data_IF_175316692067
#
_entry.id   IF_175316692067
#
_cell.length_a   1.000
_cell.length_b   1.000
_cell.length_c   1.000
_cell.angle_alpha   90.00
_cell.angle_beta   90.00
_cell.angle_gamma   90.00
#
_symmetry.space_group_name_H-M   'P 1'
#
loop_
_entity.id
_entity.type
_entity.pdbx_description
1 polymer ?
#
# COMPACT_ATOMS: atom_id res chain seq x y z
N UNK A 1 -10.12 9.96 -12.52
CA UNK A 1 -10.07 9.46 -11.33
C UNK A 1 -11.03 9.72 -10.50
N UNK A 2 -11.85 9.10 -9.63
CA UNK A 2 -12.89 9.07 -8.98
C UNK A 2 -13.07 10.40 -7.78
N UNK A 3 -13.95 11.15 -7.71
CA UNK A 3 -14.54 12.12 -6.89
C UNK A 3 -15.52 11.17 -6.15
N UNK A 4 -15.67 11.85 -4.65
CA UNK A 4 -16.28 11.33 -3.39
C UNK A 4 -17.90 10.89 -4.14
N UNK A 5 -18.06 11.69 -4.40
CA UNK A 5 -19.42 12.02 -5.54
C UNK A 5 -19.76 10.66 -6.64
N UNK A 6 -18.74 10.24 -7.19
CA UNK A 6 -18.88 8.95 -7.50
C UNK A 6 -19.26 7.36 -6.93
N UNK A 7 -19.01 7.37 -5.93
CA UNK A 7 -19.22 6.80 -4.68
C UNK A 7 -21.10 6.88 -3.80
N UNK A 8 -21.75 7.39 -4.31
CA UNK A 8 -22.90 8.26 -3.74
C UNK A 8 -23.32 6.63 -3.62
N UNK A 9 -23.62 5.52 -4.85
CA UNK A 9 -24.39 4.35 -4.39
C UNK A 9 -23.58 3.70 -3.69
N UNK A 10 -22.53 3.56 -3.45
CA UNK A 10 -21.93 2.62 -2.73
C UNK A 10 -21.88 3.10 -1.04
N UNK A 11 -22.09 4.64 -0.91
CA UNK A 11 -22.80 5.18 0.34
C UNK A 11 -23.68 4.62 0.91
N UNK A 12 -24.83 5.21 -0.56
CA UNK A 12 -26.49 4.38 -0.71
C UNK A 12 -26.93 2.82 0.22
N UNK A 13 -25.35 2.05 -0.25
CA UNK A 13 -25.79 0.76 0.37
C UNK A 13 -25.26 0.07 1.68
N UNK A 14 -24.73 1.35 2.43
CA UNK A 14 -24.78 1.11 3.43
C UNK A 14 -25.63 1.04 4.43
N UNK A 15 -26.00 -0.53 5.07
CA UNK A 15 -27.10 -0.26 6.17
C UNK A 15 -26.53 0.35 7.45
N UNK A 16 -25.88 1.11 7.71
CA UNK A 16 -25.34 1.24 8.98
C UNK A 16 -25.34 0.34 10.38
N UNK A 17 -25.12 -1.28 9.81
CA UNK A 17 -25.25 -2.10 10.93
C UNK A 17 -24.45 -2.53 11.79
N UNK A 18 -22.92 -1.72 12.11
CA UNK A 18 -21.93 -1.35 12.91
C UNK A 18 -21.48 -2.29 12.86
N UNK A 19 -20.93 -3.32 11.80
CA UNK A 19 -20.21 -4.81 12.37
C UNK A 19 -18.75 -4.11 11.98
N UNK A 20 -18.31 -3.15 10.79
CA UNK A 20 -17.23 -2.49 10.68
C UNK A 20 -16.74 -1.82 11.97
N UNK A 21 -17.33 -1.50 13.48
CA UNK A 21 -17.15 -1.13 14.40
C UNK A 21 -16.40 -2.33 14.98
N UNK A 22 -17.17 -3.45 15.23
CA UNK A 22 -16.88 -4.37 15.71
C UNK A 22 -15.46 -4.95 14.85
N UNK A 23 -15.01 -4.26 13.87
CA UNK A 23 -13.79 -5.26 13.33
C UNK A 23 -12.75 -4.47 13.99
N UNK A 24 -13.11 -3.15 14.13
CA UNK A 24 -12.29 -1.80 13.91
C UNK A 24 -11.43 -2.19 14.77
N UNK A 25 -9.79 -2.09 14.62
CA UNK A 25 -8.83 -1.81 15.98
C UNK A 25 -9.19 -0.83 16.98
N UNK A 26 -9.31 0.42 16.12
CA UNK A 26 -9.41 1.75 16.80
C UNK A 26 -10.22 2.12 17.52
N UNK A 27 -11.56 1.47 17.16
CA UNK A 27 -13.29 1.75 18.05
C UNK A 27 -13.00 0.69 19.47
N UNK A 28 -12.08 -0.57 19.24
CA UNK A 28 -11.54 -1.08 20.24
C UNK A 28 -11.06 0.05 21.41
N UNK A 29 -10.27 1.07 20.83
CA UNK A 29 -9.47 1.62 22.00
C UNK A 29 -10.30 2.64 22.60
N UNK A 30 -11.19 3.49 21.58
CA UNK A 30 -12.14 4.66 21.49
C UNK A 30 -13.55 4.16 21.33
N UNK A 31 -14.63 3.83 21.88
CA UNK A 31 -15.75 3.52 21.24
C UNK A 31 -16.79 4.86 21.04
N UNK A 32 -15.83 5.42 19.59
CA UNK A 32 -16.81 6.55 19.49
C UNK A 32 -17.19 6.28 17.60
N UNK A 33 -18.56 5.95 17.57
CA UNK A 33 -18.38 6.03 15.91
C UNK A 33 -17.82 6.62 14.85
N UNK A 34 -17.60 8.40 14.82
CA UNK A 34 -16.57 8.76 14.59
C UNK A 34 -14.86 7.85 14.19
N UNK A 35 -14.26 7.24 14.97
CA UNK A 35 -13.24 6.58 14.68
C UNK A 35 -13.60 5.20 13.72
N UNK A 36 -14.63 4.69 14.09
CA UNK A 36 -14.83 3.53 12.74
C UNK A 36 -15.50 4.34 11.74
N UNK A 37 -15.78 2.84 11.02
CA UNK A 37 -15.88 3.05 9.51
C UNK A 37 -17.40 3.71 9.33
N UNK A 38 -18.18 3.33 9.87
CA UNK A 38 -19.70 3.54 9.86
C UNK A 38 -19.37 5.41 10.40
N UNK A 39 -19.19 5.80 11.10
CA UNK A 39 -19.29 7.00 11.20
C UNK A 39 -18.90 7.56 10.45
N UNK A 40 -17.63 7.76 10.01
CA UNK A 40 -16.92 8.43 8.93
C UNK A 40 -17.81 8.24 7.41
N UNK A 41 -18.60 6.99 7.14
CA UNK A 41 -19.23 7.07 6.04
C UNK A 41 -20.76 7.65 6.14
N UNK A 42 -21.24 7.83 7.67
CA UNK A 42 -22.29 8.58 7.89
C UNK A 42 -21.98 10.20 7.17
N UNK A 43 -20.97 10.37 7.73
CA UNK A 43 -20.15 12.22 7.61
C UNK A 43 -20.21 12.20 6.08
N UNK A 44 -19.25 11.69 5.47
CA UNK A 44 -18.79 11.18 3.78
C UNK A 44 -20.29 11.30 2.91
N UNK A 45 -21.50 10.36 3.59
CA UNK A 45 -22.52 10.29 3.07
C UNK A 45 -23.35 11.95 2.58
N UNK A 46 -23.35 12.65 4.00
CA UNK A 46 -23.74 14.16 4.30
C UNK A 46 -22.62 15.12 3.16
N UNK A 47 -21.37 14.53 2.96
CA UNK A 47 -20.41 15.41 2.33
C UNK A 47 -20.89 15.20 0.48
N UNK A 48 -21.19 14.22 -0.19
CA UNK A 48 -21.29 12.98 -0.65
C UNK A 48 -22.73 13.82 -1.57
N UNK A 49 -23.86 13.94 -0.61
CA UNK A 49 -24.85 15.15 -0.82
C UNK A 49 -24.79 16.75 -1.03
N UNK A 50 -23.83 16.87 -0.37
CA UNK A 50 -23.48 18.39 -0.36
C UNK A 50 -24.02 19.36 0.78
N UNK A 51 -24.78 18.05 1.77
CA UNK A 51 -25.69 18.57 3.25
C UNK A 51 -24.06 18.99 4.01
N UNK A 52 -23.32 18.58 4.10
CA UNK A 52 -21.88 18.63 4.68
C UNK A 52 -20.54 19.37 3.90
N UNK A 53 -19.92 20.22 4.56
CA UNK A 53 -18.57 20.51 4.08
C UNK A 53 -17.49 19.32 4.57
N UNK A 54 -16.76 19.11 3.67
CA UNK A 54 -15.51 18.70 4.00
C UNK A 54 -14.29 19.32 4.69
N UNK A 55 -14.32 19.25 6.10
CA UNK A 55 -13.69 20.27 7.13
C UNK A 55 -12.74 19.77 7.48
N UNK A 56 -11.95 20.23 8.02
CA UNK A 56 -10.91 19.70 8.59
C UNK A 56 -11.11 18.90 9.91
N UNK A 57 -12.16 19.21 10.77
CA UNK A 57 -12.59 18.17 11.41
C UNK A 57 -13.43 16.67 10.75
N UNK A 58 -14.17 16.40 10.27
CA UNK A 58 -13.99 15.26 9.20
C UNK A 58 -12.71 14.74 9.18
N UNK A 59 -11.57 15.36 7.73
CA UNK A 59 -10.66 14.76 7.70
C UNK A 59 -9.56 14.33 8.82
N UNK A 60 -9.82 14.85 10.26
CA UNK A 60 -9.05 14.42 11.24
C UNK A 60 -9.52 13.15 11.72
N UNK A 61 -10.55 12.35 11.53
CA UNK A 61 -11.22 11.38 11.66
C UNK A 61 -10.83 10.39 10.56
N UNK A 62 -10.61 11.18 9.11
CA UNK A 62 -10.09 10.23 8.32
C UNK A 62 -8.25 9.47 8.52
N UNK A 63 -7.78 10.95 8.79
CA UNK A 63 -6.46 10.54 9.01
C UNK A 63 -6.43 9.85 10.41
N UNK A 64 -7.20 9.44 11.39
CA UNK A 64 -6.95 8.68 12.24
C UNK A 64 -7.16 7.07 11.88
N UNK A 65 -7.62 6.88 10.73
CA UNK A 65 -7.83 5.46 9.79
C UNK A 65 -6.50 4.57 9.42
N UNK A 66 -6.15 3.54 9.93
CA UNK A 66 -5.34 2.33 9.94
C UNK A 66 -5.24 1.97 8.64
N UNK A 67 -6.25 2.45 7.37
CA UNK A 67 -6.45 1.52 6.70
C UNK A 67 -5.98 0.24 6.17
N UNK A 68 -6.50 -0.41 7.32
CA UNK A 68 -6.22 -2.07 7.66
C UNK A 68 -7.23 -3.00 7.09
N UNK A 69 -7.95 -2.59 5.87
CA UNK A 69 -8.93 -3.20 5.40
C UNK A 69 -10.25 -4.20 6.05
N UNK A 70 -10.03 -3.93 7.45
CA UNK A 70 -10.79 -5.41 7.98
C UNK A 70 -12.19 -4.66 7.90
N UNK A 71 -12.96 -3.46 7.48
CA UNK A 71 -13.86 -2.64 7.62
C UNK A 71 -14.41 -3.26 6.30
N UNK A 72 -13.91 -3.46 5.12
CA UNK A 72 -13.99 -4.56 3.99
C UNK A 72 -14.23 -5.64 3.88
N UNK A 73 -13.46 -6.44 4.69
CA UNK A 73 -13.65 -7.85 4.79
C UNK A 73 -15.15 -8.32 5.86
N UNK A 74 -15.22 -7.62 6.61
CA UNK A 74 -16.76 -7.60 7.50
C UNK A 74 -17.68 -6.94 6.96
N UNK A 75 -17.44 -5.94 5.63
CA UNK A 75 -18.54 -5.51 5.03
C UNK A 75 -20.00 -6.30 4.40
N UNK A 76 -21.23 -6.59 5.15
CA UNK A 76 -21.75 -7.43 4.25
C UNK A 76 -22.01 -6.65 2.94
N UNK A 77 -22.22 -5.45 2.69
CA UNK A 77 -22.69 -4.45 1.52
C UNK A 77 -21.37 -4.70 0.70
N UNK A 78 -20.21 -4.98 0.86
CA UNK A 78 -19.43 -5.34 0.03
C UNK A 78 -18.75 -4.15 -0.36
N UNK A 79 -18.72 -2.90 0.27
CA UNK A 79 -18.60 -1.83 0.38
C UNK A 79 -16.35 -1.95 0.73
N UNK A 80 -15.94 -0.82 -0.83
CA UNK A 80 -14.72 -0.69 -0.53
C UNK A 80 -14.46 0.67 0.22
N UNK A 81 -14.61 0.24 1.88
CA UNK A 81 -14.45 1.83 2.72
C UNK A 81 -12.93 2.21 2.49
N UNK A 82 -12.01 1.03 2.19
CA UNK A 82 -10.69 2.11 2.61
C UNK A 82 -10.30 2.60 1.21
N UNK A 83 -11.09 2.44 -0.31
CA UNK A 83 -10.62 3.24 -1.39
C UNK A 83 -12.06 4.45 -0.90
N UNK A 84 -12.55 4.76 -0.68
CA UNK A 84 -13.63 5.80 -0.03
C UNK A 84 -13.08 7.23 0.59
N UNK A 85 -12.42 6.43 1.66
CA UNK A 85 -11.98 7.25 2.83
C UNK A 85 -10.48 7.54 2.14
N UNK A 86 -9.41 6.79 0.97
CA UNK A 86 -8.73 7.54 -0.13
C UNK A 86 -9.42 8.62 -0.21
N UNK A 87 -10.23 8.90 -1.25
CA UNK A 87 -10.49 9.45 -2.33
C UNK A 87 -11.00 10.79 -1.53
N UNK A 88 -12.21 10.62 0.16
CA UNK A 88 -12.26 11.89 0.60
C UNK A 88 -10.68 12.67 1.29
N UNK A 89 -9.68 11.82 1.06
CA UNK A 89 -8.69 12.51 1.93
C UNK A 89 -7.84 13.08 0.41
N UNK A 90 -8.18 12.78 -0.39
CA UNK A 90 -7.31 13.27 -1.94
C UNK A 90 -8.48 14.54 -2.46
N UNK A 91 -9.55 14.39 -1.83
CA UNK A 91 -10.10 15.80 -1.95
C UNK A 91 -9.94 17.28 -1.11
N UNK A 92 -9.87 16.56 -0.26
CA UNK A 92 -9.76 17.33 1.65
C UNK A 92 -7.85 17.87 0.71
N UNK A 93 -7.34 17.49 0.79
CA UNK A 93 -5.75 17.67 0.69
C UNK A 93 -5.54 18.56 -0.81
N UNK A 94 -5.89 17.92 -1.88
CA UNK A 94 -6.07 19.01 -3.45
C UNK A 94 -6.77 20.43 -2.95
N UNK A 95 -7.97 20.42 -1.78
CA UNK A 95 -8.20 21.88 -1.46
C UNK A 95 -7.89 22.73 -0.85
N UNK A 96 -6.70 21.65 -0.07
CA UNK A 96 -6.07 22.43 1.41
C UNK A 96 -4.63 23.02 1.09
N UNK A 97 -3.97 24.25 1.27
CA UNK A 97 -2.99 25.31 1.52
C UNK A 97 -1.76 23.53 2.36
N UNK A 98 -1.94 23.02 3.27
CA UNK A 98 -1.17 22.02 3.79
C UNK A 98 -1.24 20.88 2.70
N UNK A 99 -1.96 20.67 2.07
CA UNK A 99 -2.04 19.44 1.47
C UNK A 99 -1.20 19.51 -0.28
N UNK A 100 -1.44 21.03 -0.40
CA UNK A 100 -0.99 21.63 -1.80
C UNK A 100 1.13 21.40 -1.34
N UNK A 101 1.36 21.71 -0.46
CA UNK A 101 2.85 21.60 0.72
C UNK A 101 3.07 20.16 0.37
N UNK A 102 2.15 19.28 1.00
CA UNK A 102 2.51 17.50 0.93
C UNK A 102 2.66 17.39 -0.32
N UNK A 103 2.08 17.67 -1.80
CA UNK A 103 1.87 17.39 -2.89
C UNK A 103 3.29 17.37 -3.54
N UNK A 104 4.12 18.51 -3.08
CA UNK A 104 5.08 19.21 -3.59
C UNK A 104 6.15 18.65 -3.48
N UNK A 105 6.02 18.37 -1.91
CA UNK A 105 7.31 17.54 -1.23
C UNK A 105 7.31 15.86 -1.47
N UNK A 106 6.42 15.62 -1.53
CA UNK A 106 6.11 14.30 -2.77
C UNK A 106 6.80 14.19 -3.79
N UNK A 107 6.46 15.18 -4.38
CA UNK A 107 7.17 15.24 -5.90
C UNK A 107 8.19 14.36 -6.06
N UNK A 108 8.00 13.19 -7.52
CA UNK A 108 8.59 12.04 -7.75
C UNK A 108 10.55 12.70 -7.87
N UNK A 109 11.01 13.92 -8.08
CA UNK A 109 12.34 13.93 -8.05
C UNK A 109 12.81 14.39 -7.21
N UNK A 110 11.77 14.88 -5.77
CA UNK A 110 12.74 15.35 -4.71
C UNK A 110 12.33 14.32 -3.77
N UNK A 111 11.21 13.20 -3.70
CA UNK A 111 11.49 12.18 -2.78
C UNK A 111 12.58 10.95 -3.37
N UNK A 112 12.64 10.57 -4.56
CA UNK A 112 13.30 9.65 -5.38
C UNK A 112 15.16 10.44 -5.08
N UNK A 113 15.13 11.53 -5.24
CA UNK A 113 16.62 11.69 -5.49
C UNK A 113 17.28 11.93 -3.25
N UNK A 114 16.16 11.94 -2.70
CA UNK A 114 15.93 11.97 -0.78
C UNK A 114 16.31 10.27 -0.96
N UNK A 115 15.71 9.60 -1.55
CA UNK A 115 15.91 7.77 -1.29
C UNK A 115 17.31 7.72 -1.65
N UNK A 116 17.91 7.89 -3.09
CA UNK A 116 18.99 7.53 -3.79
C UNK A 116 20.15 8.15 -2.59
N UNK A 117 19.93 9.78 -2.14
CA UNK A 117 21.37 9.88 -1.58
C UNK A 117 21.47 8.82 -0.50
N UNK A 118 20.14 8.54 0.37
CA UNK A 118 20.25 8.17 1.99
C UNK A 118 21.06 6.27 1.19
N UNK A 119 20.59 6.15 0.24
CA UNK A 119 21.15 4.36 -0.50
C UNK A 119 22.58 4.52 -0.63
N UNK A 120 23.20 5.52 -0.99
CA UNK A 120 24.38 6.32 -1.13
C UNK A 120 24.64 6.31 0.31
N UNK A 121 24.70 7.27 0.78
CA UNK A 121 25.16 6.58 2.71
C UNK A 121 25.38 5.80 2.88
N UNK A 122 24.14 4.41 2.97
CA UNK A 122 23.69 3.51 4.00
C UNK A 122 24.31 2.23 3.19
N UNK A 123 25.40 2.46 1.63
CA UNK A 123 26.06 1.68 1.23
C UNK A 123 25.31 0.25 1.09
N UNK A 124 24.52 0.04 0.60
CA UNK A 124 23.85 -1.50 0.08
C UNK A 124 24.37 -2.60 -0.52
N UNK A 125 24.22 -3.68 0.55
CA UNK A 125 24.82 -4.92 -0.01
C UNK A 125 24.16 -5.26 -1.21
N UNK A 126 24.49 -5.40 -2.57
CA UNK A 126 23.93 -6.08 -3.47
C UNK A 126 24.71 -7.65 -3.75
N UNK A 127 23.74 -8.57 -3.00
CA UNK A 127 24.12 -9.88 -2.94
C UNK A 127 24.15 -10.82 -4.62
N UNK A 128 25.72 -10.94 -4.75
CA UNK A 128 25.87 -11.71 -6.07
C UNK A 128 25.28 -13.66 -5.70
N UNK A 129 24.14 -14.20 -6.48
CA UNK A 129 23.55 -15.31 -6.38
C UNK A 129 23.80 -16.11 -7.02
N UNK A 130 25.64 -17.04 -6.74
CA UNK A 130 25.39 -17.93 -7.40
C UNK A 130 24.93 -19.34 -8.38
N UNK A 131 25.40 -19.49 -9.78
CA UNK A 131 24.91 -20.23 -10.52
C UNK A 131 24.69 -21.53 -9.91
N UNK A 132 23.72 -21.86 -9.60
CA UNK A 132 22.30 -23.62 -10.16
C UNK A 132 21.53 -22.87 -11.03
N UNK A 133 21.25 -23.91 -11.53
CA UNK A 133 19.59 -23.83 -12.39
C UNK A 133 18.85 -23.74 -11.75
N UNK A 134 17.95 -22.17 -12.47
CA UNK A 134 16.96 -21.47 -11.34
C UNK A 134 16.06 -22.01 -12.16
N UNK A 135 15.02 -22.28 -11.82
CA UNK A 135 13.39 -23.05 -12.18
C UNK A 135 12.51 -21.62 -11.59
N UNK A 136 12.67 -21.18 -10.43
CA UNK A 136 12.45 -20.01 -10.31
C UNK A 136 12.69 -18.68 -10.08
N UNK A 137 12.16 -17.40 -10.82
CA UNK A 137 11.90 -16.42 -10.96
C UNK A 137 11.44 -15.92 -10.10
N UNK A 138 12.13 -14.83 -9.33
CA UNK A 138 11.03 -13.41 -8.24
C UNK A 138 11.65 -12.44 -8.22
N UNK A 139 10.65 -11.54 -8.29
CA UNK A 139 10.88 -10.24 -8.85
C UNK A 139 10.48 -9.78 -6.93
N UNK A 140 12.39 -9.21 -6.44
CA UNK A 140 12.50 -8.24 -5.70
C UNK A 140 11.93 -7.07 -5.17
N UNK A 141 10.67 -6.94 -4.85
CA UNK A 141 10.09 -5.55 -4.05
C UNK A 141 10.74 -4.94 -2.76
N UNK A 142 12.14 -4.45 -2.96
CA UNK A 142 12.97 -4.21 -1.97
C UNK A 142 12.13 -3.07 -0.62
N UNK A 143 11.62 -1.96 -1.11
CA UNK A 143 10.79 -1.04 -0.78
C UNK A 143 11.47 0.08 0.03
N UNK A 144 11.04 1.26 -0.12
CA UNK A 144 12.07 1.97 0.20
C UNK A 144 12.91 2.42 1.77
N UNK A 145 12.37 1.36 2.88
CA UNK A 145 12.53 1.30 4.01
C UNK A 145 14.34 0.08 3.72
N UNK A 146 13.62 -0.90 3.32
CA UNK A 146 15.32 -1.83 2.77
C UNK A 146 15.74 -0.83 2.69
N UNK A 147 15.97 0.50 0.96
CA UNK A 147 16.93 1.11 0.39
C UNK A 147 17.91 1.43 1.41
N UNK A 148 17.35 2.48 2.68
CA UNK A 148 17.82 2.93 3.81
C UNK A 148 18.20 2.34 4.64
N UNK A 149 17.89 1.08 4.63
CA UNK A 149 18.30 0.31 5.86
C UNK A 149 19.01 -1.30 5.15
N UNK A 150 20.18 -1.20 4.36
CA UNK A 150 20.10 -2.46 3.47
C UNK A 150 20.52 -3.92 4.01
N UNK A 151 20.31 -4.69 5.81
CA UNK A 151 20.31 -5.29 6.27
C UNK A 151 19.88 -6.56 5.17
N UNK A 152 18.24 -6.26 5.03
CA UNK A 152 17.62 -7.80 4.53
C UNK A 152 18.01 -8.59 3.61
N UNK A 153 18.51 -7.56 2.29
CA UNK A 153 19.44 -8.26 1.11
C UNK A 153 20.62 -8.83 1.62
N UNK A 154 21.01 -8.80 2.73
CA UNK A 154 22.64 -10.06 2.99
C UNK A 154 21.94 -11.13 3.49
N UNK A 155 20.60 -11.19 4.54
CA UNK A 155 19.51 -12.29 4.91
C UNK A 155 19.33 -12.93 3.95
N UNK A 156 18.83 -12.68 3.02
CA UNK A 156 17.82 -13.28 1.81
C UNK A 156 18.68 -13.76 0.75
N UNK A 157 20.12 -13.35 1.01
CA UNK A 157 21.21 -14.09 -0.31
C UNK A 157 21.84 -15.03 0.01
N UNK A 158 21.45 -15.26 1.55
CA UNK A 158 21.98 -16.72 2.58
C UNK A 158 21.12 -17.80 2.98
N UNK A 159 19.62 -17.17 2.82
CA UNK A 159 18.83 -17.87 2.43
C UNK A 159 18.50 -19.11 0.97
N UNK A 160 18.47 -17.85 0.19
CA UNK A 160 18.62 -18.41 -1.25
C UNK A 160 19.97 -18.88 -1.79
N UNK A 161 20.99 -18.70 -1.31
CA UNK A 161 22.59 -19.21 -1.84
C UNK A 161 22.22 -20.77 -2.50
N UNK A 162 21.41 -21.43 -1.87
CA UNK A 162 21.39 -22.94 -2.43
C UNK A 162 20.19 -23.28 -2.82
N UNK A 163 19.01 -22.28 -2.79
CA UNK A 163 17.85 -22.86 -4.25
C UNK A 163 18.16 -22.65 -5.39
N UNK A 164 16.91 -22.92 -5.76
CA UNK A 164 16.65 -22.82 -7.13
C UNK A 164 16.03 -21.44 -8.00
N UNK A 165 15.88 -20.90 -6.89
CA UNK A 165 15.44 -19.35 -6.25
C UNK A 165 16.34 -18.40 -7.51
N UNK A 166 16.10 -17.20 -8.14
CA UNK A 166 16.56 -16.40 -8.90
C UNK A 166 16.19 -15.23 -8.34
N UNK A 167 16.56 -14.19 -7.76
CA UNK A 167 16.37 -13.03 -7.06
C UNK A 167 16.37 -11.98 -7.99
N UNK A 168 15.83 -11.70 -8.82
CA UNK A 168 15.54 -10.00 -9.36
C UNK A 168 14.78 -8.66 -8.59
N UNK A 169 16.17 -7.81 -8.33
CA UNK A 169 15.49 -6.54 -7.75
C UNK A 169 15.78 -5.23 -8.70
N UNK A 170 14.13 -5.12 -9.77
CA UNK A 170 14.25 -4.18 -10.00
C UNK A 170 14.82 -2.76 -9.25
N UNK A 171 15.06 -1.64 -10.45
CA UNK A 171 14.71 -0.21 -9.74
C UNK A 171 13.36 0.32 -9.27
N UNK A 172 12.45 -0.18 -8.30
CA UNK A 172 11.11 0.12 -8.29
C UNK A 172 11.36 1.67 -7.41
N UNK A 173 10.45 2.23 -7.17
CA UNK A 173 10.23 3.41 -6.73
C UNK A 173 9.32 2.98 -5.12
N UNK A 174 8.74 3.98 -4.30
CA UNK A 174 8.13 3.57 -3.19
C UNK A 174 6.41 2.85 -3.58
N UNK A 175 6.52 1.92 -3.12
CA UNK A 175 5.02 1.13 -3.39
C UNK A 175 3.91 2.42 -2.62
N UNK A 176 3.90 3.42 -2.60
CA UNK A 176 3.38 4.68 -2.81
C UNK A 176 2.20 4.78 -1.61
N UNK A 177 2.40 4.47 -0.55
CA UNK A 177 1.29 4.42 0.64
C UNK A 177 1.68 5.11 1.61
N UNK A 178 2.61 6.11 1.08
CA UNK A 178 2.68 7.27 2.30
C UNK A 178 1.80 8.48 1.08
N UNK A 179 1.67 8.19 0.09
CA UNK A 179 1.28 9.72 -0.92
C UNK A 179 0.26 9.08 -0.88
N UNK A 180 -0.78 7.94 -1.01
CA UNK A 180 -1.66 7.92 -0.92
C UNK A 180 -2.59 7.81 0.71
N UNK A 181 -2.01 7.47 1.71
CA UNK A 181 -2.50 7.90 3.00
C UNK A 181 -2.47 9.73 3.04
N UNK A 182 -1.60 10.58 2.63
CA UNK A 182 -1.58 11.59 2.64
C UNK A 182 -2.58 12.63 1.79
N UNK A 183 -3.39 11.43 1.04
CA UNK A 183 -3.88 12.66 -0.16
C UNK A 183 -3.27 12.90 -1.14
N UNK A 184 -2.42 12.41 -2.19
CA UNK A 184 -1.46 12.71 -2.67
C UNK A 184 -1.49 11.64 -3.79
N UNK A 185 -2.99 11.23 -4.82
CA UNK A 185 -3.18 9.99 -5.42
C UNK A 185 -2.72 10.60 -6.78
N UNK A 186 -2.33 11.28 -7.49
CA UNK A 186 -1.56 11.45 -8.03
C UNK A 186 -0.29 10.85 -8.61
N UNK A 187 0.66 11.42 -7.24
CA UNK A 187 1.77 10.96 -6.47
C UNK A 187 1.76 8.96 -6.48
N UNK A 188 1.20 9.11 -5.96
CA UNK A 188 0.68 7.30 -5.53
C UNK A 188 0.23 6.57 -7.20
N UNK A 189 -0.70 6.80 -7.80
CA UNK A 189 -0.65 6.67 -9.11
C UNK A 189 0.73 6.88 -10.48
N UNK A 190 1.30 7.74 -10.11
CA UNK A 190 2.73 7.82 -10.96
C UNK A 190 3.64 6.82 -10.40
N UNK A 191 3.78 6.52 -8.89
CA UNK A 191 4.86 5.22 -8.22
C UNK A 191 4.22 3.86 -8.69
N UNK A 192 2.88 4.14 -9.00
CA UNK A 192 2.42 2.49 -9.39
C UNK A 192 2.64 2.18 -10.63
N UNK A 193 2.51 3.42 -11.94
CA UNK A 193 2.51 2.99 -12.53
C UNK A 193 4.02 2.77 -12.61
N UNK A 194 4.84 3.27 -12.62
CA UNK A 194 6.51 3.32 -12.66
C UNK A 194 6.83 1.72 -12.44
N UNK A 195 6.16 1.73 -10.86
CA UNK A 195 6.71 0.01 -10.30
C UNK A 195 6.39 -1.06 -11.27
N UNK A 196 5.04 -1.16 -11.94
CA UNK A 196 4.32 -1.86 -13.23
C UNK A 196 5.34 -1.81 -14.15
N UNK A 197 5.95 -1.02 -14.66
CA UNK A 197 6.65 -0.56 -15.95
C UNK A 197 7.77 -1.63 -15.45
N UNK A 198 8.49 -1.59 -14.30
CA UNK A 198 9.55 -2.44 -14.03
C UNK A 198 9.54 -3.78 -14.18
N UNK A 199 8.37 -4.51 -14.44
CA UNK A 199 8.39 -5.69 -14.26
C UNK A 199 7.66 -6.05 -15.78
N UNK A 200 8.70 -5.61 -16.35
CA UNK A 200 8.97 -6.13 -17.81
C UNK A 200 9.34 -7.40 -18.38
N UNK A 201 9.57 -8.34 -17.70
CA UNK A 201 10.12 -9.85 -17.29
C UNK A 201 9.15 -10.82 -17.11
N UNK A 202 9.33 -12.28 -17.29
CA UNK A 202 8.74 -13.30 -17.03
C UNK A 202 9.31 -13.53 -15.71
N UNK A 203 8.45 -13.52 -14.45
CA UNK A 203 8.42 -14.27 -12.86
C UNK A 203 7.27 -14.50 -12.38
N UNK A 204 8.10 -15.66 -11.31
CA UNK A 204 6.83 -16.70 -10.57
C UNK A 204 5.88 -15.67 -9.58
N UNK A 205 6.77 -14.89 -9.13
CA UNK A 205 6.31 -14.06 -7.62
C UNK A 205 7.23 -12.94 -7.53
N UNK A 206 6.26 -11.92 -7.13
CA UNK A 206 6.42 -10.94 -6.70
C UNK A 206 6.60 -10.51 -5.22
N UNK A 207 7.92 -10.78 -4.50
CA UNK A 207 8.22 -10.68 -3.10
C UNK A 207 8.33 -8.94 -2.78
N UNK A 208 7.48 -8.98 -1.50
CA UNK A 208 7.77 -7.78 -0.27
C UNK A 208 7.96 -7.67 0.74
N UNK A 209 8.97 -7.50 1.40
CA UNK A 209 9.54 -7.15 2.69
C UNK A 209 8.32 -6.52 3.54
N UNK A 210 7.96 -5.35 3.31
CA UNK A 210 6.93 -4.48 4.32
C UNK A 210 6.02 -5.19 3.95
N UNK A 211 4.85 -5.50 4.92
CA UNK A 211 3.53 -6.11 4.87
C UNK A 211 2.50 -4.82 4.33
N UNK A 212 3.19 -3.48 4.27
CA UNK A 212 2.48 -2.60 4.14
C UNK A 212 3.06 -2.10 2.41
N UNK A 213 3.84 -2.66 1.57
CA UNK A 213 3.86 -2.66 0.44
C UNK A 213 3.13 -3.44 -0.12
N UNK A 214 3.63 -5.06 0.22
CA UNK A 214 2.80 -5.87 -0.14
C UNK A 214 1.18 -5.89 0.02
N UNK A 215 0.49 -5.27 0.93
CA UNK A 215 -1.25 -4.24 1.07
C UNK A 215 -1.23 -3.55 -0.12
N UNK A 216 -0.38 -2.74 0.05
CA UNK A 216 -0.71 -1.62 -1.35
C UNK A 216 -0.31 -2.10 -3.02
N UNK A 217 0.41 -3.19 -2.62
CA UNK A 217 0.78 -3.60 -4.48
C UNK A 217 -0.36 -4.29 -4.82
N UNK A 218 -0.48 -5.01 -4.22
CA UNK A 218 -1.95 -5.50 -4.40
C UNK A 218 -3.68 -4.99 -4.41
N UNK A 219 -3.54 -3.64 -4.04
CA UNK A 219 -4.46 -2.82 -4.25
C UNK A 219 -4.32 -2.01 -5.13
N UNK A 220 -3.15 -2.00 -6.24
CA UNK A 220 -2.55 -1.57 -7.52
C UNK A 220 -3.85 -1.74 -8.49
N UNK A 221 -4.79 -2.44 -8.95
CA UNK A 221 -6.04 -2.99 -9.42
C UNK A 221 -6.78 -2.38 -9.21
N UNK A 222 -7.24 -1.91 -8.15
CA UNK A 222 -8.47 -0.81 -7.65
C UNK A 222 -8.45 0.47 -8.19
N UNK A 223 -7.10 0.93 -8.63
CA UNK A 223 -6.28 2.28 -9.25
C UNK A 223 -5.98 2.67 -10.54
N UNK A 224 -5.76 1.37 -11.05
CA UNK A 224 -5.14 1.52 -12.62
C UNK A 224 -5.97 -0.22 -13.04
N UNK A 225 -6.25 0.43 -14.38
CA UNK A 225 -7.10 -0.83 -14.95
C UNK A 225 -5.79 -1.81 -15.73
N UNK A 226 -6.42 -2.84 -16.43
CA UNK A 226 -5.54 -3.77 -16.73
C UNK A 226 -4.08 -4.51 -16.14
N UNK A 227 -4.68 -4.21 -14.45
CA UNK A 227 -3.34 -5.24 -13.97
C UNK A 227 -4.13 -6.02 -12.85
N UNK A 228 -3.33 -7.19 -12.73
CA UNK A 228 -3.83 -8.37 -11.70
C UNK A 228 -2.74 -8.72 -11.28
N UNK A 229 -1.84 -8.85 -10.05
CA UNK A 229 -1.49 -9.32 -8.95
C UNK A 229 -1.77 -10.58 -8.60
N UNK A 230 -3.02 -10.54 -8.32
CA UNK A 230 -3.47 -12.10 -7.44
C UNK A 230 -3.02 -13.03 -7.08
N UNK A 231 -3.13 -13.54 -6.62
CA UNK A 231 -1.61 -14.50 -5.69
C UNK A 231 -0.07 -14.45 -7.00
N UNK A 232 0.27 -13.69 -7.40
CA UNK A 232 1.71 -13.25 -7.59
C UNK A 232 2.35 -12.55 -6.29
N UNK A 233 1.30 -11.74 -5.58
CA UNK A 233 2.19 -11.32 -4.45
C UNK A 233 2.22 -11.76 -2.72
N UNK A 234 3.41 -11.86 -2.84
CA UNK A 234 4.15 -13.07 -1.28
C UNK A 234 4.77 -11.89 -0.35
N UNK A 235 5.21 -12.62 0.64
CA UNK A 235 6.35 -12.40 1.54
C UNK A 235 7.37 -13.65 1.57
N UNK A 236 8.63 -13.26 2.31
CA UNK A 236 9.82 -14.18 2.56
C UNK A 236 8.95 -15.58 2.94
N UNK A 237 7.63 -15.36 4.24
CA UNK A 237 7.40 -16.30 4.58
C UNK A 237 6.71 -17.53 3.41
N UNK A 238 5.99 -16.57 3.13
CA UNK A 238 5.35 -17.39 2.31
C UNK A 238 5.87 -18.22 1.00
N UNK A 239 7.05 -18.01 0.41
CA UNK A 239 8.07 -18.22 -0.24
C UNK A 239 8.65 -19.71 0.24
N UNK A 240 8.99 -19.38 1.51
CA UNK A 240 10.17 -19.95 2.63
C UNK A 240 9.12 -21.61 2.29
N UNK A 241 7.96 -21.71 2.84
CA UNK A 241 6.67 -22.39 3.03
C UNK A 241 6.90 -23.03 1.57
N UNK A 242 5.98 -22.14 0.46
CA UNK A 242 6.15 -22.79 -0.83
C UNK A 242 7.43 -23.58 -1.39
N UNK A 243 8.37 -22.96 -1.25
CA UNK A 243 9.89 -23.95 -1.73
C UNK A 243 10.10 -24.89 -0.90
N UNK A 244 9.42 -25.21 0.14
CA UNK A 244 9.67 -26.46 1.60
C UNK A 244 11.12 -25.81 1.92
N UNK A 245 12.00 -25.21 2.30
CA UNK A 245 13.09 -24.38 2.72
C UNK A 245 13.41 -25.09 3.86
N UNK A 246 14.34 -26.05 4.18
CA UNK A 246 14.84 -26.79 5.74
C UNK A 246 15.52 -25.46 6.46
N UNK A 247 15.78 -25.14 7.30
CA UNK A 247 16.50 -24.20 7.77
C UNK A 247 16.86 -25.04 9.59
N UNK A 248 18.26 -25.15 9.51
CA UNK A 248 18.44 -25.68 10.81
C UNK A 248 19.12 -24.35 11.60
N UNK A 249 18.58 -23.95 13.25
CA UNK A 249 18.87 -23.46 13.56
C UNK A 249 19.84 -23.72 14.57
N UNK A 250 20.98 -23.00 14.72
CA UNK A 250 22.02 -23.77 15.64
C UNK A 250 21.98 -22.98 16.81
#
# INVERSE_FOLDING_TARGET
MKELKDFEKDLNKCSKCGLCEIACPLFKLEPNDCVASKGKFIMLHGVAKGELKLSPKINSYIDMCLKCGKCDDFCPSGIDVCTILNTAKYEYSKNTFSGKIIHLLFARPIFRTFIKLCETISKPYRPKFENKEKTTTVAYFKGCVNQIFPNTDKYLAKIFKNSDVEIITPDFDCCGLPFLSEGAMERFIESAKYNISKLNFDYDYLLADCASCQSTISEYSKYIENIDFEGKIHNWGDLIALKNLKFKFK
#
